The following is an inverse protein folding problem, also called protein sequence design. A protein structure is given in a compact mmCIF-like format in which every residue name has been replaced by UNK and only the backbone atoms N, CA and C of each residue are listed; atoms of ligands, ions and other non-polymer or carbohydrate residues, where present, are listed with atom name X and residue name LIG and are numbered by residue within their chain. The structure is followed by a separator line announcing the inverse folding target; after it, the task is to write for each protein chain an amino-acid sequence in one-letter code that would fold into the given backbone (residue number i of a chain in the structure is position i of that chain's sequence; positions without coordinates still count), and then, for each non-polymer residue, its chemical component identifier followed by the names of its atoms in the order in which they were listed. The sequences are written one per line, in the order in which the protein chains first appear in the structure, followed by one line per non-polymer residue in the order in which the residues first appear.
data_IF_356836710607
#
_entry.id   IF_356836710607
#
_cell.length_a   1.000
_cell.length_b   1.000
_cell.length_c   1.000
_cell.angle_alpha   90.00
_cell.angle_beta   90.00
_cell.angle_gamma   90.00
#
_symmetry.space_group_name_H-M   'P 1'
#
loop_
_entity.id
_entity.type
_entity.pdbx_description
1 polymer ?
#
# COMPACT_ATOMS: atom_id res chain seq x y z
N UNK A 1 -22.15 10.85 -12.11
CA UNK A 1 -20.86 10.75 -12.14
C UNK A 1 -19.76 11.49 -11.01
N UNK A 2 -19.86 12.64 -11.12
CA UNK A 2 -18.84 14.04 -9.73
C UNK A 2 -19.42 12.78 -8.28
N UNK A 3 -20.47 12.19 -8.49
CA UNK A 3 -20.84 11.26 -7.25
C UNK A 3 -19.69 10.42 -6.93
N UNK A 4 -19.17 9.26 -7.97
CA UNK A 4 -18.83 8.16 -8.05
C UNK A 4 -17.38 8.71 -8.05
N UNK A 5 -16.79 9.78 -8.61
CA UNK A 5 -15.57 10.82 -8.70
C UNK A 5 -14.69 10.67 -7.41
N UNK A 6 -15.91 11.58 -6.54
CA UNK A 6 -15.91 12.06 -4.81
C UNK A 6 -15.85 10.50 -3.88
N UNK A 7 -17.18 9.53 -3.91
CA UNK A 7 -16.97 8.72 -3.19
C UNK A 7 -15.91 7.92 -3.19
N UNK A 8 -15.81 6.74 -4.60
CA UNK A 8 -14.60 6.04 -4.47
C UNK A 8 -13.18 6.28 -3.73
N UNK A 9 -12.46 7.14 -4.24
CA UNK A 9 -11.59 8.05 -3.71
C UNK A 9 -11.23 8.18 -2.50
N UNK A 10 -12.49 8.39 -1.58
CA UNK A 10 -12.72 8.79 -0.05
C UNK A 10 -12.68 7.61 0.49
N UNK A 11 -13.73 6.66 -0.17
CA UNK A 11 -13.81 5.16 0.49
C UNK A 11 -11.97 4.69 0.15
N UNK A 12 -11.76 4.67 -0.71
CA UNK A 12 -9.68 4.51 -1.06
C UNK A 12 -9.64 4.51 0.09
N UNK A 13 -9.41 5.83 0.51
CA UNK A 13 -8.27 6.62 1.58
C UNK A 13 -8.77 5.99 2.91
N UNK A 14 -10.17 6.04 3.44
CA UNK A 14 -10.48 5.66 4.43
C UNK A 14 -10.42 4.04 4.99
N UNK A 15 -10.35 3.52 4.03
CA UNK A 15 -10.05 1.92 3.58
C UNK A 15 -8.26 1.69 4.17
N UNK A 16 -7.37 3.16 3.30
CA UNK A 16 -5.98 2.42 3.33
C UNK A 16 -5.55 2.92 4.92
N UNK A 17 -6.01 4.11 5.01
CA UNK A 17 -5.92 4.74 6.74
C UNK A 17 -6.08 3.39 7.51
N UNK A 18 -7.54 3.06 7.37
CA UNK A 18 -7.87 1.67 8.67
C UNK A 18 -6.69 0.49 8.32
N UNK A 19 -6.61 0.20 7.60
CA UNK A 19 -5.43 -1.16 7.10
C UNK A 19 -4.19 -0.79 7.63
N UNK A 20 -3.61 0.42 7.34
CA UNK A 20 -2.46 1.06 7.65
C UNK A 20 -2.60 1.03 9.48
N UNK A 21 -3.54 1.39 9.91
CA UNK A 21 -3.37 1.44 11.05
C UNK A 21 -3.59 -0.09 11.97
N UNK A 22 -4.70 -1.18 11.42
CA UNK A 22 -4.66 -2.23 11.63
C UNK A 22 -3.34 -3.04 11.43
N UNK A 23 -2.86 -3.14 10.33
CA UNK A 23 -1.02 -3.42 10.43
C UNK A 23 -0.15 -2.58 11.89
N UNK A 24 -0.64 -2.14 12.15
CA UNK A 24 0.45 -1.17 13.29
C UNK A 24 0.13 -1.91 14.29
N UNK A 25 -1.29 -1.87 14.82
CA UNK A 25 -1.97 -2.55 15.64
C UNK A 25 -1.75 -3.70 15.80
N UNK A 26 -1.52 -4.64 14.94
CA UNK A 26 -1.52 -5.95 14.64
C UNK A 26 0.57 -6.40 15.26
N UNK A 27 0.91 -5.93 14.57
CA UNK A 27 2.53 -5.92 14.60
C UNK A 27 3.15 -4.41 14.89
N UNK A 28 3.09 -3.99 16.43
CA UNK A 28 3.53 -2.90 16.91
C UNK A 28 5.26 -2.83 16.95
N UNK A 29 5.94 -3.37 16.64
CA UNK A 29 7.19 -3.49 16.30
C UNK A 29 7.73 -2.80 15.18
N UNK A 30 6.89 -3.33 14.20
CA UNK A 30 7.27 -3.47 12.75
C UNK A 30 7.58 -2.01 12.29
N UNK A 31 6.82 -0.65 12.76
CA UNK A 31 7.26 0.54 12.33
C UNK A 31 8.73 0.81 12.90
N UNK A 32 8.92 0.97 14.57
CA UNK A 32 10.39 1.03 15.21
C UNK A 32 11.09 0.85 14.51
N UNK A 33 11.30 -0.89 14.01
CA UNK A 33 12.28 -0.84 13.82
C UNK A 33 12.79 -0.73 12.26
N UNK A 34 11.70 -0.56 10.95
CA UNK A 34 11.86 0.59 10.24
C UNK A 34 12.21 1.68 9.96
N UNK A 35 11.63 2.42 11.12
CA UNK A 35 12.33 3.33 10.95
C UNK A 35 14.01 3.48 11.87
N UNK A 36 14.01 2.58 12.37
CA UNK A 36 15.49 2.52 13.23
C UNK A 36 16.32 1.93 11.76
N UNK A 37 15.62 1.33 11.12
CA UNK A 37 16.53 0.57 9.76
C UNK A 37 16.94 1.72 8.93
N UNK A 38 16.01 2.95 8.52
CA UNK A 38 16.12 3.87 7.90
C UNK A 38 17.26 4.95 8.50
N UNK A 39 17.23 5.10 9.56
CA UNK A 39 18.51 5.90 10.41
C UNK A 39 17.81 7.22 10.04
N UNK A 40 16.87 7.61 9.82
CA UNK A 40 16.58 9.09 9.42
C UNK A 40 16.72 10.18 10.85
N UNK A 41 15.93 9.50 11.67
CA UNK A 41 15.42 9.83 12.87
C UNK A 41 16.34 9.28 13.70
N UNK A 42 16.65 10.42 14.77
CA UNK A 42 17.16 9.88 16.31
C UNK A 42 16.37 8.85 16.72
N UNK A 43 17.60 7.83 17.60
CA UNK A 43 16.77 6.90 18.07
C UNK A 43 15.65 6.93 19.40
N UNK A 44 15.75 8.08 20.06
CA UNK A 44 15.00 8.79 21.51
C UNK A 44 13.72 8.82 20.26
N UNK A 45 13.60 9.74 19.52
CA UNK A 45 11.90 9.90 18.59
C UNK A 45 11.58 8.71 17.95
N UNK A 46 12.43 7.76 17.49
CA UNK A 46 11.62 6.49 16.75
C UNK A 46 10.72 6.41 17.49
N UNK A 47 9.94 5.79 18.69
CA UNK A 47 8.95 5.08 19.33
C UNK A 47 7.93 6.04 19.47
N UNK A 48 8.22 7.61 19.10
CA UNK A 48 7.42 8.85 19.80
C UNK A 48 6.89 8.91 17.92
N UNK A 49 7.48 8.52 17.12
CA UNK A 49 7.63 8.92 15.84
C UNK A 49 6.46 7.63 15.29
N UNK A 50 6.38 6.33 15.53
CA UNK A 50 5.62 5.23 15.22
C UNK A 50 4.21 5.36 16.02
N UNK A 51 4.20 6.08 17.27
CA UNK A 51 3.23 6.09 17.97
C UNK A 51 1.83 7.52 17.07
N UNK A 52 2.23 8.33 16.66
CA UNK A 52 1.87 9.42 16.18
C UNK A 52 1.73 8.89 14.66
N UNK A 53 2.57 8.37 13.97
CA UNK A 53 2.05 8.20 12.93
C UNK A 53 0.30 7.06 13.19
N UNK A 54 1.00 5.50 14.00
CA UNK A 54 -0.73 5.16 13.90
C UNK A 54 -1.51 5.64 14.60
N UNK A 55 -1.35 6.71 15.83
CA UNK A 55 -2.29 7.20 16.52
C UNK A 55 -3.47 8.16 15.50
N UNK A 56 -2.50 8.92 14.19
CA UNK A 56 -2.74 9.97 13.25
C UNK A 56 -3.77 8.98 11.80
N UNK A 57 -3.59 7.62 11.81
CA UNK A 57 -4.24 6.92 11.09
C UNK A 57 -5.18 6.24 11.64
N UNK A 58 -5.50 5.70 12.74
CA UNK A 58 -6.55 5.08 13.51
C UNK A 58 -7.67 6.47 13.74
N UNK A 59 -7.37 8.19 14.20
CA UNK A 59 -7.85 9.17 14.23
C UNK A 59 -8.39 9.28 13.30
N UNK A 60 -7.87 9.72 11.98
CA UNK A 60 -8.14 10.04 10.99
C UNK A 60 -9.41 8.96 9.85
N UNK A 61 -8.88 7.38 10.14
CA UNK A 61 -10.32 6.47 9.41
C UNK A 61 -11.23 6.73 10.14
N UNK A 62 -11.01 6.50 12.06
CA UNK A 62 -12.58 6.93 12.96
C UNK A 62 -13.10 8.17 12.43
N UNK A 63 -12.29 9.22 12.54
CA UNK A 63 -13.15 10.12 12.40
C UNK A 63 -13.70 10.81 10.77
N UNK A 64 -13.02 10.47 9.95
CA UNK A 64 -13.75 9.73 8.58
C UNK A 64 -14.68 9.08 8.58
N UNK A 65 -14.77 7.77 8.89
CA UNK A 65 -15.79 6.93 9.00
C UNK A 65 -17.03 8.11 10.03
N UNK A 66 -17.02 8.25 10.89
CA UNK A 66 -18.15 9.05 11.57
C UNK A 66 -18.39 9.74 11.15
N UNK A 67 -17.84 11.06 10.10
CA UNK A 67 -18.24 12.22 9.44
C UNK A 67 -19.07 11.28 7.98
N UNK A 68 -18.96 10.24 7.34
CA UNK A 68 -19.07 9.75 6.46
C UNK A 68 -20.52 8.99 6.84
N UNK A 69 -20.44 8.28 8.20
CA UNK A 69 -22.02 7.77 8.59
C UNK A 69 -22.81 9.16 9.14
N UNK A 70 -22.37 10.32 9.31
CA UNK A 70 -22.99 11.33 10.23
C UNK A 70 -23.22 12.50 8.54
N UNK A 71 -22.79 11.25 7.78
CA UNK A 71 -23.15 12.69 6.52
C UNK A 71 -22.79 14.15 6.85
N UNK A 72 -21.23 14.46 7.50
CA UNK A 72 -20.49 16.07 7.84
C UNK A 72 -20.34 16.05 6.92
N UNK A 73 -20.33 16.54 5.77
CA UNK A 73 -18.86 16.94 5.02
C UNK A 73 -18.28 17.85 4.70
N UNK A 74 -18.59 19.17 5.69
CA UNK A 74 -17.27 19.62 5.64
C UNK A 74 -16.09 18.96 7.11
N UNK A 75 -16.33 18.34 7.69
CA UNK A 75 -15.60 17.57 8.89
C UNK A 75 -14.91 15.94 7.63
N UNK A 76 -15.97 15.84 7.03
CA UNK A 76 -15.24 14.66 6.10
C UNK A 76 -14.26 15.13 5.25
N UNK A 77 -14.41 16.44 4.61
CA UNK A 77 -13.17 17.35 3.82
C UNK A 77 -11.59 17.66 4.49
N UNK A 78 -12.56 18.46 5.69
CA UNK A 78 -11.06 18.17 6.50
C UNK A 78 -10.45 17.54 6.97
N UNK A 79 -11.10 15.52 7.55
CA UNK A 79 -10.39 14.36 7.17
C UNK A 79 -9.62 14.15 6.26
N UNK A 80 -9.86 14.52 4.88
CA UNK A 80 -9.47 14.08 3.48
C UNK A 80 -8.23 15.10 3.50
N UNK A 81 -8.73 16.34 4.16
CA UNK A 81 -7.19 17.36 3.58
C UNK A 81 -6.09 17.22 4.44
N UNK A 82 -6.50 16.48 5.72
CA UNK A 82 -5.76 15.84 6.35
C UNK A 82 -5.03 14.57 6.56
N UNK A 83 -5.35 13.82 5.50
CA UNK A 83 -5.21 12.68 5.35
C UNK A 83 -4.55 12.87 3.68
N UNK A 84 -4.46 13.69 3.43
CA UNK A 84 -3.59 14.10 1.97
C UNK A 84 -2.19 14.56 2.10
N UNK A 85 -2.33 14.87 3.98
CA UNK A 85 -1.40 15.81 4.49
C UNK A 85 -0.21 14.72 4.66
N UNK A 86 -0.98 13.78 5.43
CA UNK A 86 -0.62 12.77 6.49
C UNK A 86 0.35 11.98 4.84
N UNK A 87 -0.43 11.50 4.28
CA UNK A 87 -0.20 10.58 2.85
C UNK A 87 1.22 11.32 2.07
N UNK A 88 1.12 12.74 2.11
CA UNK A 88 2.13 13.33 1.35
C UNK A 88 3.67 13.38 2.67
N UNK A 89 3.35 13.51 3.52
CA UNK A 89 4.35 13.25 4.43
C UNK A 89 5.33 11.78 4.42
N UNK A 90 4.14 10.69 4.08
CA UNK A 90 4.94 9.53 4.29
C UNK A 90 5.94 9.35 2.91
N UNK A 91 5.22 9.88 1.82
CA UNK A 91 6.01 9.77 0.16
C UNK A 91 6.90 10.42 0.34
N UNK A 92 7.49 11.96 0.99
CA UNK A 92 8.13 12.45 1.21
C UNK A 92 9.22 12.13 2.10
N UNK A 93 9.19 11.58 2.84
CA UNK A 93 9.88 10.59 3.75
C UNK A 93 10.50 9.39 2.90
N UNK A 94 9.53 8.47 2.39
CA UNK A 94 9.73 7.04 1.66
C UNK A 94 10.93 7.96 0.14
N UNK A 95 10.13 8.84 -0.36
CA UNK A 95 11.23 9.87 -1.07
C UNK A 95 13.03 10.16 -0.36
N UNK A 96 12.69 10.67 0.34
CA UNK A 96 14.03 11.19 1.33
C UNK A 96 15.27 10.13 1.74
N UNK A 97 14.43 8.65 2.49
CA UNK A 97 15.03 7.83 2.77
C UNK A 97 15.40 7.03 1.74
N UNK A 98 14.99 6.74 0.16
CA UNK A 98 15.30 5.82 -0.90
C UNK A 98 16.67 7.14 -1.30
N UNK A 99 16.61 8.52 -1.73
CA UNK A 99 17.62 9.22 -1.73
C UNK A 99 18.94 8.91 -1.40
N UNK A 100 19.20 9.01 0.00
CA UNK A 100 20.27 8.41 0.95
C UNK A 100 20.80 7.37 0.88
N UNK A 101 20.02 6.37 -0.04
CA UNK A 101 20.26 5.11 -0.24
C UNK A 101 20.15 4.22 1.08
N UNK A 102 19.53 4.55 2.16
CA UNK A 102 19.29 4.27 3.23
C UNK A 102 17.86 3.10 2.93
N UNK A 103 17.88 2.26 2.55
CA UNK A 103 16.72 1.07 1.83
C UNK A 103 16.43 0.23 3.45
N UNK A 104 15.10 -0.42 3.52
CA UNK A 104 15.04 -1.06 4.45
C UNK A 104 13.41 -1.50 4.83
N UNK A 105 12.90 -2.57 4.82
CA UNK A 105 10.95 -2.87 5.09
C UNK A 105 10.48 -1.36 5.20
N UNK A 106 9.29 -1.50 4.44
CA UNK A 106 8.66 0.09 4.42
C UNK A 106 7.85 0.16 5.77
N UNK A 107 7.75 -0.68 6.62
CA UNK A 107 6.80 -0.37 7.89
C UNK A 107 5.48 -0.37 7.86
N UNK A 108 5.13 0.00 6.34
CA UNK A 108 3.53 0.13 6.19
C UNK A 108 2.49 -1.20 5.99
N UNK A 109 3.12 -2.37 5.65
CA UNK A 109 2.64 -3.49 5.06
C UNK A 109 2.79 -4.56 6.18
N UNK A 110 1.92 -5.78 5.74
CA UNK A 110 2.35 -6.90 6.67
C UNK A 110 3.25 -7.59 6.26
N UNK A 111 3.57 -7.90 4.85
CA UNK A 111 4.77 -8.05 4.19
C UNK A 111 5.99 -7.23 4.42
N UNK A 112 6.72 -7.69 4.57
CA UNK A 112 8.48 -6.89 4.61
C UNK A 112 8.74 -6.98 3.21
N UNK A 113 8.04 -5.67 2.72
CA UNK A 113 8.56 -5.26 1.32
C UNK A 113 9.83 -4.46 1.31
N UNK A 114 10.77 -4.56 0.87
CA UNK A 114 11.64 -3.40 0.81
C UNK A 114 11.36 -2.04 0.37
N UNK A 115 11.26 -0.51 0.83
CA UNK A 115 11.14 0.58 0.51
C UNK A 115 11.88 0.40 -1.03
N UNK A 116 10.87 0.83 -1.96
CA UNK A 116 11.33 1.32 -3.12
C UNK A 116 10.48 2.48 -3.77
N UNK A 117 10.60 2.81 -4.87
CA UNK A 117 9.83 4.05 -5.62
C UNK A 117 8.35 3.57 -6.14
N UNK A 118 8.22 2.58 -6.06
CA UNK A 118 6.89 2.06 -6.13
C UNK A 118 5.81 2.40 -4.65
N UNK A 119 6.41 2.41 -3.55
CA UNK A 119 6.07 2.55 -2.25
C UNK A 119 5.94 4.00 -2.22
N UNK A 120 6.67 5.27 -2.76
CA UNK A 120 6.55 6.50 -3.29
C UNK A 120 5.27 6.86 -3.77
N UNK A 121 5.14 6.27 -4.82
CA UNK A 121 4.37 6.78 -5.99
C UNK A 121 3.06 6.33 -5.56
N UNK A 122 2.93 5.27 -4.40
CA UNK A 122 1.36 4.85 -3.93
C UNK A 122 1.36 5.64 -3.43
N UNK A 123 2.18 6.39 -1.89
CA UNK A 123 1.70 7.30 -1.46
C UNK A 123 1.22 8.47 -1.76
N UNK A 124 1.94 8.89 -3.02
CA UNK A 124 1.77 9.97 -3.59
C UNK A 124 -0.11 9.80 -4.03
N UNK A 125 -0.40 8.36 -5.11
CA UNK A 125 -1.56 8.37 -5.08
C UNK A 125 -2.67 8.49 -4.21
N UNK A 126 -2.13 7.97 -3.15
CA UNK A 126 -3.12 7.90 -1.76
C UNK A 126 -3.23 9.75 -1.39
N UNK A 127 -2.43 10.38 -0.96
CA UNK A 127 -2.84 11.80 -1.27
C UNK A 127 -2.85 12.61 -2.36
N UNK A 128 -2.95 12.37 -3.62
CA UNK A 128 -3.95 13.25 -4.36
C UNK A 128 -5.30 12.49 -4.81
N UNK A 129 -5.73 11.38 -4.31
CA UNK A 129 -6.58 10.74 -4.22
C UNK A 129 -7.34 11.71 -2.90
N UNK A 130 -6.77 11.77 -1.87
CA UNK A 130 -8.05 12.37 -0.89
C UNK A 130 -7.50 14.16 -1.29
N UNK A 131 -6.62 14.68 -1.97
CA UNK A 131 -6.90 16.01 -1.93
C UNK A 131 -7.57 16.38 -3.14
N UNK A 132 -8.07 15.46 -4.33
CA UNK A 132 -9.50 15.62 -5.18
C UNK A 132 -10.36 15.11 -4.43
N UNK A 133 -10.49 14.15 -3.57
CA UNK A 133 -11.47 13.96 -3.08
C UNK A 133 -12.28 15.02 -2.34
N UNK A 134 -11.47 16.03 -1.36
CA UNK A 134 -11.75 16.99 0.08
C UNK A 134 -12.51 18.15 -0.59
N UNK A 135 -12.26 18.67 -1.76
CA UNK A 135 -13.07 20.02 -1.97
C UNK A 135 -14.45 19.21 -2.89
N UNK A 136 -14.64 17.92 -3.26
CA UNK A 136 -15.73 17.43 -4.38
C UNK A 136 -16.84 17.36 -3.17
N UNK A 137 -16.24 16.58 -1.90
CA UNK A 137 -17.09 16.48 -0.97
C UNK A 137 -17.39 17.56 -0.10
N UNK A 138 -16.28 18.42 -0.26
CA UNK A 138 -17.15 19.90 0.59
C UNK A 138 -18.22 20.74 -0.49
N UNK A 139 -18.14 20.23 -1.76
CA UNK A 139 -19.13 21.12 -2.98
C UNK A 139 -20.25 20.60 -2.74
N UNK A 140 -21.19 20.88 -4.03
CA UNK A 140 -22.68 20.26 -4.63
C UNK A 140 -22.64 19.15 -4.65
N UNK A 141 -21.29 18.20 -4.30
CA UNK A 141 -21.31 16.29 -4.39
C UNK A 141 -22.58 15.92 -3.87
N UNK A 142 -24.19 15.92 -4.57
CA UNK A 142 -24.85 14.47 -4.12
C UNK A 142 -24.73 13.50 -3.61
N UNK A 143 -24.91 12.92 -2.59
CA UNK A 143 -24.86 11.49 -2.44
C UNK A 143 -25.39 10.56 -3.35
N UNK A 144 -24.64 9.56 -3.76
CA UNK A 144 -25.27 8.41 -4.61
C UNK A 144 -26.45 8.26 -4.88
N UNK A 145 -27.30 8.69 -5.78
CA UNK A 145 -28.62 8.48 -5.33
C UNK A 145 -29.11 7.08 -6.25
N UNK A 146 -28.49 6.15 -6.65
CA UNK A 146 -28.85 4.75 -7.14
C UNK A 146 -28.32 3.89 -6.37
N UNK A 147 -28.96 2.99 -6.16
CA UNK A 147 -28.51 1.44 -5.69
C UNK A 147 -27.29 0.52 -6.72
N UNK A 148 -27.25 1.09 -8.16
CA UNK A 148 -26.26 0.89 -8.73
C UNK A 148 -25.20 1.43 -8.07
N UNK A 149 -25.10 2.72 -8.49
CA UNK A 149 -23.71 3.95 -8.24
C UNK A 149 -23.32 3.32 -6.87
N UNK A 150 -24.25 2.71 -6.27
CA UNK A 150 -23.77 2.10 -4.66
C UNK A 150 -22.88 0.77 -4.64
N UNK A 151 -22.84 0.20 -5.54
CA UNK A 151 -22.44 -0.88 -5.72
C UNK A 151 -21.24 -0.66 -6.95
N UNK A 152 -21.25 -0.32 -7.61
CA UNK A 152 -20.36 0.55 -8.10
C UNK A 152 -19.47 0.82 -7.73
N UNK A 153 -19.66 2.09 -5.97
CA UNK A 153 -18.70 2.06 -5.24
C UNK A 153 -17.97 1.47 -4.38
N UNK A 154 -18.92 0.45 -3.86
CA UNK A 154 -18.61 -0.52 -2.66
C UNK A 154 -18.04 -1.77 -3.81
N UNK A 155 -17.77 -1.70 -4.87
CA UNK A 155 -17.03 -2.93 -5.69
C UNK A 155 -15.48 -1.92 -6.12
N UNK A 156 -15.57 -1.00 -6.54
CA UNK A 156 -14.57 -0.33 -7.07
C UNK A 156 -13.84 -0.20 -5.71
N UNK A 157 -14.11 0.52 -4.68
CA UNK A 157 -13.43 1.22 -3.79
C UNK A 157 -12.44 -0.33 -2.88
N UNK A 158 -12.78 -1.05 -2.94
CA UNK A 158 -12.40 -2.33 -2.42
C UNK A 158 -11.16 -3.30 -3.45
N UNK A 159 -11.58 -3.01 -4.36
CA UNK A 159 -10.60 -3.63 -5.83
C UNK A 159 -9.30 -2.38 -5.97
N UNK A 160 -9.67 -1.53 -5.93
CA UNK A 160 -8.58 -0.25 -6.12
C UNK A 160 -7.77 -0.54 -5.20
N UNK A 161 -8.30 -0.43 -4.05
CA UNK A 161 -7.42 -0.27 -2.35
C UNK A 161 -6.33 -1.45 -2.85
N UNK A 162 -7.16 -3.16 -2.71
CA UNK A 162 -6.37 -4.46 -2.98
C UNK A 162 -5.42 -4.40 -3.92
N UNK A 163 -5.60 -3.58 -4.96
CA UNK A 163 -4.82 -3.15 -6.32
C UNK A 163 -3.54 -2.62 -5.56
N UNK A 164 -3.61 -1.38 -5.51
CA UNK A 164 -2.60 -0.59 -4.92
C UNK A 164 -1.58 -0.62 -3.55
N UNK A 165 -2.50 -1.98 -2.76
CA UNK A 165 -1.79 -2.45 -1.78
C UNK A 165 -1.19 -4.07 -1.86
N UNK A 166 -1.70 -4.37 -3.33
CA UNK A 166 -0.73 -6.07 -4.07
C UNK A 166 0.30 -5.64 -4.29
N UNK A 167 -0.18 -5.02 -5.49
CA UNK A 167 0.74 -4.63 -6.53
C UNK A 167 2.35 -4.78 -6.34
N UNK A 168 3.02 -4.03 -5.22
CA UNK A 168 4.04 -4.85 -4.73
C UNK A 168 4.86 -5.56 -4.97
N UNK A 169 3.87 -7.03 -3.69
CA UNK A 169 3.75 -8.26 -3.93
C UNK A 169 3.96 -8.88 -5.02
N UNK A 170 2.89 -8.93 -6.00
CA UNK A 170 2.65 -9.29 -7.01
C UNK A 170 4.18 -8.99 -8.47
N UNK A 171 4.84 -7.87 -7.99
CA UNK A 171 5.73 -7.15 -8.81
C UNK A 171 7.21 -7.77 -8.06
N UNK A 172 7.25 -8.00 -7.08
CA UNK A 172 8.84 -8.77 -6.12
C UNK A 172 8.72 -10.21 -6.56
N UNK A 173 7.45 -11.32 -6.63
CA UNK A 173 7.36 -12.24 -6.84
C UNK A 173 6.71 -12.52 -7.82
N UNK A 174 7.22 -12.66 -9.14
CA UNK A 174 6.81 -12.58 -10.79
C UNK A 174 6.32 -15.00 -10.32
N UNK A 175 5.06 -14.69 -9.99
CA UNK A 175 5.04 -16.33 -10.24
C UNK A 175 5.97 -16.71 -11.09
N UNK A 176 6.98 -17.69 -11.09
CA UNK A 176 7.43 -18.71 -11.90
C UNK A 176 6.89 -19.44 -12.33
N UNK A 177 5.61 -18.73 -13.27
CA UNK A 177 5.17 -20.06 -14.54
C UNK A 177 6.01 -21.07 -14.14
N UNK A 178 5.79 -22.19 -13.79
CA UNK A 178 6.80 -23.41 -13.74
C UNK A 178 6.74 -23.92 -15.06
N UNK A 179 7.50 -23.57 -15.60
CA UNK A 179 8.23 -23.84 -16.67
C UNK A 179 8.01 -25.23 -17.09
N UNK A 180 7.60 -25.71 -17.80
CA UNK A 180 7.35 -27.67 -17.58
C UNK A 180 8.74 -27.76 -17.95
N UNK A 181 9.19 -28.63 -16.91
CA UNK A 181 10.75 -29.03 -16.97
C UNK A 181 10.60 -29.99 -17.73
N UNK A 182 11.13 -29.79 -19.26
CA UNK A 182 11.12 -31.04 -19.81
C UNK A 182 12.18 -31.40 -19.85
N UNK A 183 11.59 -33.01 -19.36
CA UNK A 183 12.67 -34.12 -18.48
C UNK A 183 13.82 -34.56 -20.03
N UNK A 184 15.15 -34.32 -19.29
CA UNK A 184 16.01 -34.23 -20.05
C UNK A 184 16.21 -36.16 -20.22
N UNK A 185 15.80 -36.48 -21.38
CA UNK A 185 15.77 -38.01 -21.87
C UNK A 185 17.37 -38.52 -21.00
N UNK A 186 17.27 -39.83 -20.60
CA UNK A 186 18.68 -40.43 -20.43
C UNK A 186 19.52 -40.57 -21.54
N UNK A 187 20.35 -39.96 -21.69
CA UNK A 187 20.87 -40.80 -22.99
C UNK A 187 21.57 -41.74 -22.81
N UNK A 188 21.13 -42.98 -23.36
CA UNK A 188 21.43 -44.29 -24.01
C UNK A 188 22.53 -44.67 -24.19
N UNK A 189 23.47 -44.97 -23.21
CA UNK A 189 24.71 -45.67 -23.35
C UNK A 189 25.17 -46.74 -24.36
N UNK A 190 25.29 -46.10 -25.38
CA UNK A 190 25.31 -47.20 -26.81
C UNK A 190 26.62 -47.89 -26.45
N UNK A 191 27.05 -49.13 -26.04
CA UNK A 191 27.80 -49.38 -25.78
C UNK A 191 29.06 -50.25 -27.02
N UNK A 192 30.31 -49.69 -27.28
CA UNK A 192 30.63 -50.33 -28.39
C UNK A 192 32.15 -50.72 -28.36
N UNK A 193 32.64 -52.18 -28.01
CA UNK A 193 33.39 -52.65 -27.70
C UNK A 193 34.98 -52.04 -28.62
N UNK A 194 36.00 -51.96 -28.39
CA UNK A 194 36.77 -53.30 -29.18
C UNK A 194 38.33 -53.02 -27.97
N UNK A 195 38.67 -54.56 -27.82
CA UNK A 195 39.98 -54.81 -27.04
C UNK A 195 40.77 -55.05 -28.27
N UNK A 196 42.49 -54.74 -28.28
CA UNK A 196 43.04 -55.61 -28.94
C UNK A 196 44.28 -55.73 -28.19
N UNK A 197 44.71 -56.60 -27.43
CA UNK A 197 46.30 -57.29 -27.02
C UNK A 197 46.89 -57.03 -27.62
N UNK A 198 48.23 -57.11 -26.97
CA UNK A 198 49.79 -57.48 -27.54
C UNK A 198 50.68 -56.53 -26.38
N UNK A 199 51.11 -58.03 -25.76
CA UNK A 199 52.83 -58.25 -25.11
C UNK A 199 53.18 -57.24 -24.29
#
# INVERSE_FOLDING_TARGET
MTTLIAAVPTGVVLLALIAGCAAHLTRPAALPAALTAHGVLPARAVPLAARAATLAEGLLGAAGTAALLARHRTALAAVLAAAAALFACYALYARHTLATGRGGPCGCSRAEVPLSGWIVGRAWAFALLALGAAPLVAGRGAPPDGAAEAAVVALATPTFAALLWALPTAMTRPTAMARPTVAARPAASVGGGHRPWTS
#
